data_IF_318540803852
#
_entry.id   IF_318540803852
#
_cell.length_a   1.000
_cell.length_b   1.000
_cell.length_c   1.000
_cell.angle_alpha   90.00
_cell.angle_beta   90.00
_cell.angle_gamma   90.00
#
_symmetry.space_group_name_H-M   'P 1'
#
loop_
_entity.id
_entity.type
_entity.pdbx_description
1 polymer ?
#
# COMPACT_ATOMS: atom_id res chain seq x y z
N UNK A 1 -8.05 -12.74 -41.05
CA UNK A 1 -7.44 -11.57 -40.13
C UNK A 1 -6.83 -11.72 -38.80
N UNK A 2 -6.08 -12.59 -38.25
CA UNK A 2 -6.02 -12.77 -36.88
C UNK A 2 -6.30 -11.06 -36.09
N UNK A 3 -6.97 -10.94 -35.31
CA UNK A 3 -6.88 -10.25 -34.36
C UNK A 3 -5.48 -9.83 -33.20
N UNK A 4 -4.97 -9.20 -33.50
CA UNK A 4 -3.88 -9.48 -32.53
C UNK A 4 -4.71 -8.62 -31.03
N UNK A 5 -5.29 -9.56 -29.95
CA UNK A 5 -5.37 -9.32 -28.86
C UNK A 5 -4.53 -8.15 -28.34
N UNK A 6 -4.39 -7.57 -28.15
CA UNK A 6 -3.49 -6.67 -27.45
C UNK A 6 -3.47 -6.84 -25.95
N UNK A 7 -2.54 -7.59 -25.74
CA UNK A 7 -1.67 -8.05 -24.05
C UNK A 7 -1.72 -6.89 -23.63
N UNK A 8 -2.52 -6.80 -22.89
CA UNK A 8 -2.87 -5.86 -22.10
C UNK A 8 -1.91 -6.05 -20.45
N UNK A 9 -1.10 -4.45 -20.46
CA UNK A 9 -0.03 -4.56 -19.74
C UNK A 9 -0.24 -5.62 -18.43
N UNK A 10 0.60 -6.29 -17.96
CA UNK A 10 0.10 -7.27 -16.80
C UNK A 10 -0.04 -6.78 -15.10
N UNK A 11 0.05 -5.35 -15.55
CA UNK A 11 -0.21 -4.32 -14.50
C UNK A 11 -0.76 -3.38 -14.75
N UNK A 12 -1.62 -2.51 -14.47
CA UNK A 12 -2.08 -1.31 -14.78
C UNK A 12 -2.04 -0.54 -13.47
N UNK A 13 -0.74 0.46 -13.01
CA UNK A 13 -0.90 1.73 -12.06
C UNK A 13 -2.42 2.13 -11.74
N UNK A 14 -2.26 2.71 -10.03
CA UNK A 14 -3.37 3.15 -9.72
C UNK A 14 -3.37 4.71 -9.76
N UNK A 15 -3.89 5.20 -10.84
CA UNK A 15 -4.03 6.67 -11.34
C UNK A 15 -2.66 6.78 -12.13
N UNK A 16 -2.61 8.03 -13.13
CA UNK A 16 -1.53 8.49 -13.80
C UNK A 16 -0.94 9.34 -12.33
N UNK A 17 0.34 9.57 -12.61
CA UNK A 17 1.23 10.42 -11.41
C UNK A 17 0.60 11.99 -11.10
N UNK A 18 -1.07 12.01 -10.53
CA UNK A 18 -1.83 13.28 -10.79
C UNK A 18 -0.94 14.67 -9.92
N UNK A 19 -0.91 15.47 -10.17
CA UNK A 19 -0.56 17.03 -9.40
C UNK A 19 -1.79 17.08 -8.40
N UNK A 20 -1.40 17.99 -7.61
CA UNK A 20 -2.28 18.26 -6.06
C UNK A 20 -3.61 18.93 -7.07
N UNK A 21 -3.80 19.82 -8.09
CA UNK A 21 -5.10 19.81 -8.76
C UNK A 21 -5.74 19.10 -9.05
N UNK A 22 -4.86 17.94 -10.09
CA UNK A 22 -5.49 16.71 -10.34
C UNK A 22 -6.17 15.96 -9.22
N UNK A 23 -5.59 15.34 -8.21
CA UNK A 23 -6.22 15.19 -6.78
C UNK A 23 -7.53 15.67 -6.24
N UNK A 24 -7.14 16.97 -6.04
CA UNK A 24 -8.45 17.63 -6.26
C UNK A 24 -9.95 17.49 -6.85
N UNK A 25 -9.47 17.48 -8.07
CA UNK A 25 -10.86 16.49 -8.80
C UNK A 25 -11.14 15.55 -9.02
N UNK A 26 -10.38 15.04 -8.36
CA UNK A 26 -11.13 13.24 -7.86
C UNK A 26 -12.26 13.27 -7.05
N UNK A 27 -13.37 12.78 -8.00
CA UNK A 27 -14.59 11.90 -6.39
C UNK A 27 -14.26 10.89 -6.30
N UNK A 28 -14.45 10.88 -5.05
CA UNK A 28 -14.59 9.29 -4.72
C UNK A 28 -15.54 9.03 -3.51
N UNK A 29 -16.25 8.16 -3.43
CA UNK A 29 -17.69 7.92 -2.58
C UNK A 29 -17.79 6.52 -2.87
N UNK A 30 -18.70 5.96 -1.58
CA UNK A 30 -18.75 5.06 -1.05
C UNK A 30 -20.02 4.64 -1.99
N UNK A 31 -20.54 3.37 -2.60
CA UNK A 31 -21.31 2.84 -3.72
C UNK A 31 -22.55 1.72 -2.43
N UNK A 32 -23.61 2.67 -2.02
CA UNK A 32 -24.55 2.49 -1.07
C UNK A 32 -25.58 1.37 -1.59
N UNK A 33 -26.02 1.19 -2.78
CA UNK A 33 -27.04 0.60 -3.29
C UNK A 33 -26.44 -0.71 -4.08
N UNK A 34 -26.42 -1.47 -2.75
CA UNK A 34 -26.69 -2.73 -3.26
C UNK A 34 -27.68 -3.66 -3.27
N UNK A 35 -28.47 -3.94 -4.86
CA UNK A 35 -29.75 -4.62 -5.15
C UNK A 35 -30.54 -5.88 -3.74
N UNK A 36 -29.53 -6.15 -3.06
CA UNK A 36 -29.98 -7.50 -1.88
C UNK A 36 -28.74 -7.59 -1.16
N UNK A 37 -28.58 -7.31 -0.10
CA UNK A 37 -27.58 -7.57 1.16
C UNK A 37 -28.12 -8.18 2.18
N UNK A 38 -26.97 -9.32 2.73
CA UNK A 38 -27.28 -9.83 3.92
C UNK A 38 -27.69 -9.11 5.30
N UNK A 39 -28.48 -9.37 5.91
CA UNK A 39 -27.74 -8.63 7.52
C UNK A 39 -28.13 -10.18 8.89
N UNK A 40 -26.91 -9.78 9.36
CA UNK A 40 -26.60 -10.66 10.43
C UNK A 40 -27.25 -9.89 11.41
N UNK A 41 -28.11 -10.66 12.68
CA UNK A 41 -29.04 -10.66 13.63
C UNK A 41 -28.50 -10.73 14.65
N UNK A 42 -27.14 -11.34 14.94
CA UNK A 42 -26.16 -11.57 16.01
C UNK A 42 -24.45 -11.51 15.55
N UNK A 43 -24.14 -10.81 16.63
CA UNK A 43 -22.43 -10.86 16.92
C UNK A 43 -22.22 -12.73 16.58
N UNK A 44 -22.61 -13.23 17.50
CA UNK A 44 -22.55 -15.14 17.27
C UNK A 44 -22.48 -15.71 15.67
N UNK A 45 -23.85 -14.94 15.38
CA UNK A 45 -23.87 -15.48 14.19
C UNK A 45 -23.11 -15.15 12.74
N UNK A 46 -22.46 -13.71 13.19
CA UNK A 46 -21.51 -13.10 11.85
C UNK A 46 -20.32 -13.88 12.41
N UNK A 47 -19.78 -14.38 13.87
CA UNK A 47 -18.48 -14.88 13.67
C UNK A 47 -18.45 -16.44 13.24
N UNK A 48 -19.51 -16.87 13.46
CA UNK A 48 -19.85 -18.46 12.83
C UNK A 48 -19.80 -18.27 11.57
N UNK A 49 -20.08 -17.75 10.70
CA UNK A 49 -20.25 -17.36 9.53
C UNK A 49 -19.05 -17.76 8.66
N UNK A 50 -17.83 -17.65 9.53
CA UNK A 50 -16.51 -18.27 8.88
C UNK A 50 -16.41 -19.85 8.24
N UNK A 51 -17.45 -20.15 8.79
CA UNK A 51 -17.78 -22.14 8.08
C UNK A 51 -18.62 -21.89 6.74
N UNK A 52 -19.03 -20.71 6.49
CA UNK A 52 -19.39 -20.44 4.84
C UNK A 52 -18.99 -19.80 4.01
N UNK A 53 -17.94 -19.24 4.91
CA UNK A 53 -17.21 -18.52 3.36
C UNK A 53 -16.51 -19.53 2.30
N UNK A 54 -16.14 -19.15 1.33
CA UNK A 54 -15.17 -20.32 0.51
C UNK A 54 -13.75 -19.75 0.79
N UNK A 55 -12.73 -20.41 0.08
CA UNK A 55 -11.30 -19.95 0.64
C UNK A 55 -10.86 -18.61 -0.09
N UNK A 56 -11.30 -18.49 -1.16
CA UNK A 56 -11.47 -17.57 -1.45
C UNK A 56 -11.97 -15.98 -1.06
N UNK A 57 -13.28 -16.36 -0.59
CA UNK A 57 -14.06 -15.33 -0.01
C UNK A 57 -12.90 -14.72 1.30
N UNK A 58 -12.74 -15.64 2.49
CA UNK A 58 -11.80 -15.80 3.14
C UNK A 58 -10.55 -14.72 2.94
N UNK A 59 -9.22 -15.45 1.69
CA UNK A 59 -8.14 -14.69 1.38
C UNK A 59 -8.65 -13.27 0.95
N UNK A 60 -9.60 -13.25 0.09
CA UNK A 60 -9.87 -11.69 -0.08
C UNK A 60 -10.24 -10.56 0.84
N UNK A 61 -11.09 -11.21 1.81
CA UNK A 61 -11.71 -10.44 2.59
C UNK A 61 -10.72 -10.31 3.70
N UNK A 62 -9.46 -10.70 4.09
CA UNK A 62 -8.11 -11.01 5.09
C UNK A 62 -6.95 -9.93 4.47
N UNK A 63 -6.80 -10.19 2.89
CA UNK A 63 -6.06 -9.19 2.33
C UNK A 63 -6.41 -7.72 2.10
N UNK A 64 -7.87 -7.71 2.12
CA UNK A 64 -8.33 -6.07 2.00
C UNK A 64 -8.58 -5.80 3.44
N UNK A 65 -8.66 -6.06 4.41
CA UNK A 65 -8.67 -5.88 5.99
C UNK A 65 -7.24 -5.51 6.43
N UNK A 66 -5.84 -6.10 5.65
CA UNK A 66 -4.71 -5.47 6.08
C UNK A 66 -3.90 -4.65 5.03
N UNK A 67 -4.52 -3.95 4.32
CA UNK A 67 -4.09 -3.12 3.14
C UNK A 67 -5.31 -1.94 3.04
N UNK A 68 -5.78 -2.48 4.52
CA UNK A 68 -6.98 -0.92 4.11
C UNK A 68 -8.16 -0.66 3.03
N UNK A 69 -7.36 -0.37 2.13
CA UNK A 69 -7.99 0.03 0.83
C UNK A 69 -7.45 -0.52 0.00
N UNK A 70 -7.84 -1.52 -1.30
CA UNK A 70 -7.42 -1.88 -1.98
C UNK A 70 -8.13 -2.31 -3.88
N UNK A 71 -7.49 -2.05 -4.51
CA UNK A 71 -8.17 -1.48 -5.55
C UNK A 71 -8.27 -3.31 -6.95
N UNK A 72 -9.64 -3.47 -7.76
CA UNK A 72 -9.76 -4.46 -8.24
C UNK A 72 -8.19 -4.83 -9.51
N UNK A 73 -7.90 -4.25 -9.77
CA UNK A 73 -6.48 -3.80 -10.53
C UNK A 73 -5.46 -4.72 -9.34
N UNK A 74 -5.52 -4.19 -8.35
CA UNK A 74 -4.31 -5.00 -7.09
C UNK A 74 -4.53 -6.40 -7.12
N UNK A 75 -5.96 -6.82 -6.93
CA UNK A 75 -6.38 -8.04 -6.29
C UNK A 75 -6.40 -9.11 -7.62
N UNK A 76 -6.92 -8.62 -8.75
CA UNK A 76 -5.67 -8.59 -10.10
C UNK A 76 -4.76 -9.36 -10.27
N UNK A 77 -3.69 -8.50 -10.16
CA UNK A 77 -2.21 -8.75 -10.35
C UNK A 77 -1.66 -9.99 -9.11
N UNK A 78 -2.28 -9.49 -8.26
CA UNK A 78 -1.15 -10.19 -7.05
C UNK A 78 -1.53 -11.38 -6.74
N UNK A 79 -2.99 -12.06 -7.11
CA UNK A 79 -3.50 -13.58 -7.14
C UNK A 79 -3.53 -13.84 -8.56
N UNK A 80 -3.13 -13.38 -10.49
CA UNK A 80 -3.02 -13.82 -11.17
C UNK A 80 -3.03 -15.25 -10.97
N UNK A 81 -2.04 -15.71 -10.32
CA UNK A 81 -1.26 -17.14 -10.24
C UNK A 81 -2.09 -18.03 -9.43
N UNK A 82 -3.21 -17.64 -8.16
CA UNK A 82 -4.07 -18.16 -7.63
C UNK A 82 -5.78 -18.03 -7.95
N UNK A 83 -5.84 -17.21 -8.64
CA UNK A 83 -7.48 -17.29 -8.99
C UNK A 83 -7.62 -16.34 -10.63
N UNK A 84 -8.91 -17.03 -11.28
CA UNK A 84 -9.02 -16.05 -12.18
C UNK A 84 -9.95 -14.73 -12.05
N UNK A 85 -10.04 -13.92 -13.16
CA UNK A 85 -10.49 -12.83 -12.89
C UNK A 85 -12.40 -13.02 -12.48
N UNK A 86 -12.86 -13.68 -12.74
CA UNK A 86 -14.21 -14.40 -12.47
C UNK A 86 -13.98 -14.85 -11.14
N UNK A 87 -13.61 -15.88 -10.36
CA UNK A 87 -13.51 -16.22 -9.08
C UNK A 87 -12.85 -14.81 -8.51
N UNK A 88 -12.37 -14.18 -8.22
CA UNK A 88 -11.34 -12.58 -7.94
C UNK A 88 -13.86 -11.95 -7.78
N UNK A 89 -13.86 -11.71 -9.37
CA UNK A 89 -15.39 -10.66 -8.98
C UNK A 89 -16.71 -11.56 -7.73
N UNK A 90 -16.69 -13.02 -8.22
CA UNK A 90 -18.02 -13.59 -7.87
C UNK A 90 -17.57 -13.64 -6.18
N UNK A 91 -16.23 -13.50 -5.91
CA UNK A 91 -15.52 -13.68 -3.87
C UNK A 91 -16.38 -12.18 -3.40
N UNK A 92 -15.76 -11.39 -4.47
CA UNK A 92 -16.12 -9.95 -4.32
C UNK A 92 -17.72 -9.56 -3.86
N UNK A 93 -18.19 -10.35 -4.99
CA UNK A 93 -19.65 -9.97 -5.01
C UNK A 93 -20.37 -10.76 -3.57
N UNK A 94 -19.85 -11.89 -3.39
CA UNK A 94 -20.54 -12.63 -2.52
C UNK A 94 -19.96 -11.69 -0.59
N UNK A 95 -18.68 -11.32 -0.87
CA UNK A 95 -18.44 -10.76 0.01
C UNK A 95 -19.06 -9.66 0.10
N UNK A 96 -19.23 -8.76 -0.39
CA UNK A 96 -20.86 -7.24 -0.78
C UNK A 96 -22.11 -7.62 -0.26
N UNK A 97 -22.43 -8.65 -0.79
CA UNK A 97 -23.98 -9.62 -0.37
C UNK A 97 -23.47 -9.62 1.02
N UNK A 98 -22.76 -10.12 1.95
CA UNK A 98 -22.63 -10.56 3.31
C UNK A 98 -22.16 -9.20 3.99
N UNK A 99 -22.17 -7.56 3.18
CA UNK A 99 -21.66 -6.84 4.20
C UNK A 99 -20.77 -6.97 4.76
N UNK A 100 -19.29 -7.81 4.37
CA UNK A 100 -18.34 -7.58 4.92
C UNK A 100 -17.14 -6.97 4.37
N UNK A 101 -17.26 -6.49 3.32
CA UNK A 101 -16.52 -5.49 2.48
C UNK A 101 -17.61 -4.45 2.10
N UNK A 102 -17.27 -2.90 1.35
CA UNK A 102 -17.82 -2.17 1.17
C UNK A 102 -17.03 -1.90 -0.13
N UNK A 103 -17.59 -1.19 -1.18
CA UNK A 103 -17.45 -1.13 -2.52
C UNK A 103 -17.03 0.42 -2.88
N UNK A 104 -16.33 1.04 -3.07
CA UNK A 104 -16.04 2.39 -3.37
C UNK A 104 -15.62 2.79 -4.73
N UNK A 105 -16.23 3.76 -5.18
CA UNK A 105 -15.60 4.50 -6.74
C UNK A 105 -14.49 5.45 -6.55
N UNK A 106 -13.67 5.19 -7.39
CA UNK A 106 -13.18 6.80 -7.59
C UNK A 106 -12.87 6.91 -9.07
N UNK A 107 -13.04 8.43 -9.29
CA UNK A 107 -13.45 8.56 -11.41
C UNK A 107 -12.89 10.20 -11.10
N UNK A 108 -12.57 10.12 -12.47
CA UNK A 108 -12.51 11.10 -12.86
C UNK A 108 -12.40 11.30 -14.27
N UNK A 109 -13.54 11.94 -14.97
CA UNK A 109 -13.87 12.02 -16.52
C UNK A 109 -12.57 12.64 -17.17
N UNK A 110 -11.83 14.10 -16.68
CA UNK A 110 -11.08 14.59 -17.44
C UNK A 110 -10.16 13.67 -17.49
N UNK A 111 -9.66 13.12 -17.02
CA UNK A 111 -8.50 11.92 -16.83
C UNK A 111 -8.35 10.57 -17.03
N UNK A 112 -9.64 10.40 -17.39
CA UNK A 112 -10.14 9.14 -17.68
C UNK A 112 -10.21 7.81 -16.63
N UNK A 113 -10.28 8.13 -15.35
CA UNK A 113 -10.02 7.49 -14.39
C UNK A 113 -11.02 6.93 -13.69
N UNK A 114 -11.51 5.59 -13.77
CA UNK A 114 -12.66 4.79 -13.63
C UNK A 114 -12.11 3.27 -12.33
N UNK A 115 -11.69 3.88 -11.39
CA UNK A 115 -11.55 2.60 -10.54
C UNK A 115 -12.20 1.91 -9.52
N UNK A 116 -12.45 0.82 -9.25
CA UNK A 116 -13.38 0.52 -8.18
C UNK A 116 -12.16 0.19 -7.10
N UNK A 117 -12.36 0.44 -5.69
CA UNK A 117 -12.14 0.17 -4.72
C UNK A 117 -12.63 -0.60 -3.59
N UNK A 118 -11.90 -1.57 -2.89
CA UNK A 118 -12.49 -2.34 -1.52
C UNK A 118 -12.59 -1.89 -0.32
N UNK A 119 -13.18 -2.22 0.98
CA UNK A 119 -12.57 -1.52 2.58
C UNK A 119 -12.91 -2.63 2.81
N UNK A 120 -12.73 -2.59 4.32
CA UNK A 120 -13.38 -3.34 5.46
C UNK A 120 -14.79 -2.68 5.39
N UNK A 121 -15.72 -3.50 5.68
CA UNK A 121 -17.17 -2.81 6.12
C UNK A 121 -16.90 -3.01 8.23
N UNK A 122 -18.10 -2.47 8.68
CA UNK A 122 -17.89 -3.18 10.11
C UNK A 122 -17.81 -4.14 10.65
N UNK A 123 -18.85 -5.08 9.90
CA UNK A 123 -18.82 -6.62 9.86
C UNK A 123 -17.71 -7.31 9.78
N UNK A 124 -16.81 -7.12 8.46
CA UNK A 124 -15.77 -7.60 8.25
C UNK A 124 -14.64 -6.87 9.07
N UNK A 125 -14.84 -6.16 9.63
CA UNK A 125 -13.72 -5.91 11.01
C UNK A 125 -14.29 -6.78 12.21
N UNK A 126 -14.98 -6.48 12.28
CA UNK A 126 -15.47 -7.38 13.71
C UNK A 126 -15.41 -8.78 13.49
N UNK A 127 -15.57 -9.56 12.48
CA UNK A 127 -15.50 -10.46 11.87
C UNK A 127 -13.95 -11.11 11.86
N UNK A 128 -13.06 -10.33 11.31
CA UNK A 128 -11.79 -10.44 10.95
C UNK A 128 -10.85 -10.54 12.30
N UNK A 129 -11.32 -9.12 13.63
CA UNK A 129 -10.80 -9.32 14.96
C UNK A 129 -10.79 -10.15 15.97
N UNK A 130 -12.27 -11.02 15.75
CA UNK A 130 -12.73 -12.22 16.24
C UNK A 130 -11.37 -13.36 15.98
N UNK A 131 -11.64 -13.48 14.59
CA UNK A 131 -10.46 -14.77 14.27
C UNK A 131 -9.26 -14.53 14.28
N UNK A 132 -8.52 -13.30 14.01
CA UNK A 132 -6.97 -12.68 13.92
C UNK A 132 -6.94 -11.88 14.99
N UNK A 133 -7.00 -11.77 15.99
CA UNK A 133 -7.09 -10.53 16.88
C UNK A 133 -6.24 -9.86 17.02
N UNK A 134 -4.86 -10.46 17.26
CA UNK A 134 -3.69 -9.49 17.30
C UNK A 134 -3.32 -8.70 15.93
N UNK A 135 -3.64 -9.03 14.70
CA UNK A 135 -3.55 -8.55 13.20
C UNK A 135 -3.84 -7.19 13.42
N UNK A 136 -3.48 -6.32 13.14
CA UNK A 136 -4.06 -4.84 12.82
C UNK A 136 -4.91 -4.93 10.82
N UNK A 137 -5.90 -4.93 11.05
CA UNK A 137 -7.22 -3.91 10.62
C UNK A 137 -7.31 -2.88 10.69
N UNK A 138 -7.74 -1.75 9.21
CA UNK A 138 -7.61 -0.76 9.87
C UNK A 138 -9.49 -0.77 9.98
N UNK A 139 -9.79 -0.04 10.88
CA UNK A 139 -11.13 0.18 11.51
C UNK A 139 -11.79 0.96 10.56
N UNK A 140 -13.20 0.96 9.64
CA UNK A 140 -14.05 1.66 8.60
C UNK A 140 -14.29 3.02 9.10
N UNK A 141 -14.81 3.22 10.52
CA UNK A 141 -15.00 4.82 10.72
C UNK A 141 -13.87 5.31 11.02
N UNK A 142 -12.58 5.14 10.93
CA UNK A 142 -11.10 5.68 10.61
C UNK A 142 -11.32 5.89 9.52
N UNK A 143 -11.75 5.61 8.53
CA UNK A 143 -11.14 5.96 6.60
C UNK A 143 -12.35 7.32 6.76
N UNK A 144 -13.54 7.47 7.29
CA UNK A 144 -14.38 8.57 7.29
C UNK A 144 -13.47 10.37 7.57
N UNK A 145 -12.61 9.21 8.79
CA UNK A 145 -12.08 10.48 9.48
C UNK A 145 -10.94 11.32 8.68
N UNK A 146 -9.96 10.03 7.85
CA UNK A 146 -8.85 10.52 7.56
C UNK A 146 -9.04 11.14 5.99
N UNK A 147 -9.78 11.50 5.82
CA UNK A 147 -10.80 11.70 4.34
C UNK A 147 -10.28 10.55 3.21
N UNK A 148 -11.28 11.41 1.94
CA UNK A 148 -11.51 10.91 0.62
C UNK A 148 -9.80 10.41 0.26
N UNK A 149 -8.68 11.22 0.23
CA UNK A 149 -7.51 10.90 -0.21
C UNK A 149 -6.54 9.37 0.17
N UNK A 150 -7.35 8.87 1.87
CA UNK A 150 -6.68 8.06 2.40
C UNK A 150 -6.24 6.85 1.50
N UNK A 151 -7.44 6.48 0.49
CA UNK A 151 -7.75 5.53 -0.40
C UNK A 151 -5.96 5.65 -1.19
N UNK A 152 -5.45 6.25 -2.24
CA UNK A 152 -4.49 7.13 -2.81
C UNK A 152 -3.06 6.23 -2.06
N UNK A 153 -3.07 6.82 -1.25
CA UNK A 153 -2.32 6.30 0.18
C UNK A 153 -1.79 5.02 0.21
N UNK A 154 -2.87 4.24 0.06
CA UNK A 154 -2.79 2.62 0.33
C UNK A 154 -2.33 2.12 -0.84
N UNK A 155 -3.03 2.68 -1.90
CA UNK A 155 -2.78 1.85 -3.14
C UNK A 155 -1.43 2.62 -3.67
N UNK A 156 -0.56 3.67 -3.23
CA UNK A 156 0.83 3.61 -3.46
C UNK A 156 1.92 2.85 -2.73
N UNK A 157 1.29 1.81 -1.34
CA UNK A 157 2.26 0.90 -0.62
C UNK A 157 1.89 -0.26 -1.27
N UNK A 158 0.79 -0.93 -2.03
CA UNK A 158 -0.17 -1.76 -2.54
C UNK A 158 1.12 -1.83 -4.04
N UNK A 159 0.85 -0.61 -4.84
CA UNK A 159 1.99 -0.76 -6.10
C UNK A 159 3.22 -0.92 -5.73
N UNK A 160 3.91 -0.45 -4.72
CA UNK A 160 5.19 -1.03 -4.33
C UNK A 160 5.48 -2.58 -4.18
N UNK A 161 3.98 -3.45 -3.34
CA UNK A 161 4.19 -4.29 -3.31
C UNK A 161 3.78 -5.28 -4.36
N UNK A 162 2.94 -5.12 -5.03
CA UNK A 162 2.57 -5.67 -6.73
C UNK A 162 4.50 -5.50 -7.52
N UNK A 163 5.29 -4.78 -7.17
CA UNK A 163 6.36 -4.44 -8.25
C UNK A 163 7.64 -5.48 -7.05
N UNK A 164 7.50 -5.57 -5.98
CA UNK A 164 8.42 -6.58 -5.01
C UNK A 164 8.13 -7.96 -5.31
N UNK A 165 6.78 -8.29 -5.41
CA UNK A 165 6.43 -9.42 -5.13
C UNK A 165 6.89 -10.56 -5.72
N UNK A 166 7.11 -9.86 -7.26
CA UNK A 166 8.22 -11.10 -8.30
C UNK A 166 9.15 -10.20 -8.03
N UNK A 167 9.99 -9.77 -7.59
CA UNK A 167 11.18 -9.35 -7.60
C UNK A 167 11.88 -10.50 -6.47
N UNK A 168 13.19 -11.28 -6.87
CA UNK A 168 13.71 -12.96 -6.33
C UNK A 168 14.20 -12.40 -5.02
N UNK A 169 14.87 -11.25 -4.75
CA UNK A 169 15.28 -10.40 -3.04
C UNK A 169 13.88 -10.30 -2.39
N UNK A 170 12.69 -10.49 -2.78
CA UNK A 170 11.86 -10.17 -1.42
C UNK A 170 11.54 -11.30 -0.87
N UNK A 171 11.61 -11.05 0.56
CA UNK A 171 11.17 -12.06 1.67
C UNK A 171 10.06 -11.77 2.24
N UNK A 172 9.86 -10.75 1.84
CA UNK A 172 7.96 -10.74 2.29
C UNK A 172 7.65 -9.49 3.55
N UNK A 173 6.60 -8.43 3.22
CA UNK A 173 5.77 -7.56 3.47
C UNK A 173 4.81 -7.54 5.04
N UNK A 174 4.63 -6.87 5.82
CA UNK A 174 4.18 -6.09 6.82
C UNK A 174 3.44 -4.51 6.84
N UNK A 175 2.17 -4.98 6.47
CA UNK A 175 1.36 -3.36 6.88
C UNK A 175 1.02 -3.24 8.05
N UNK A 176 1.33 -1.63 8.22
CA UNK A 176 1.50 -1.72 9.83
C UNK A 176 2.11 -2.65 11.23
N UNK A 177 3.74 -2.33 10.51
CA UNK A 177 3.90 -3.57 11.80
C UNK A 177 3.94 -2.47 13.21
N UNK A 178 4.53 -3.71 14.22
CA UNK A 178 4.94 -3.52 15.75
C UNK A 178 6.21 -2.96 16.00
N UNK A 179 6.56 -1.90 15.48
CA UNK A 179 7.93 -1.49 15.65
C UNK A 179 8.24 -0.71 16.90
N UNK A 180 9.70 -0.62 16.63
CA UNK A 180 10.24 0.08 18.19
C UNK A 180 9.81 1.47 18.63
N UNK A 181 9.33 1.91 20.06
CA UNK A 181 9.00 2.88 20.44
C UNK A 181 9.64 3.65 20.59
N UNK A 182 9.19 4.94 20.02
CA UNK A 182 9.73 5.92 19.66
C UNK A 182 9.80 6.57 18.36
N UNK A 183 9.85 5.26 17.07
CA UNK A 183 9.69 6.11 15.54
C UNK A 183 7.94 5.86 15.39
N UNK A 184 7.70 6.49 14.47
CA UNK A 184 6.09 6.57 13.82
C UNK A 184 6.12 5.01 13.08
N UNK A 185 5.11 4.37 13.46
CA UNK A 185 4.94 2.92 12.81
C UNK A 185 4.46 3.43 11.08
N UNK A 186 5.07 2.88 10.74
CA UNK A 186 5.07 3.47 8.97
C UNK A 186 3.84 2.39 8.58
N UNK A 187 2.81 2.76 7.38
CA UNK A 187 2.26 1.68 6.46
C UNK A 187 2.11 0.83 5.93
N UNK A 188 3.86 0.40 5.53
CA UNK A 188 4.51 -0.81 4.72
C UNK A 188 5.95 -0.60 5.75
N UNK A 189 5.84 -1.92 5.82
CA UNK A 189 7.65 -2.34 5.99
C UNK A 189 7.89 -3.72 4.88
N UNK A 190 8.88 -3.89 4.23
CA UNK A 190 9.44 -4.98 3.87
C UNK A 190 10.77 -5.55 4.03
N UNK A 191 11.08 -6.79 3.80
CA UNK A 191 12.36 -7.45 3.78
C UNK A 191 13.01 -7.85 2.41
N UNK A 192 14.06 -7.58 2.30
CA UNK A 192 14.91 -8.32 1.21
C UNK A 192 16.12 -8.08 1.51
N UNK A 193 16.45 -9.85 0.31
CA UNK A 193 17.95 -9.92 0.79
C UNK A 193 19.01 -9.78 -0.13
N UNK A 194 20.03 -9.04 0.49
CA UNK A 194 20.66 -8.10 -0.73
C UNK A 194 22.32 -8.84 -0.88
N UNK A 195 22.40 -10.11 -0.31
CA UNK A 195 24.06 -10.73 -0.75
C UNK A 195 23.73 -12.01 0.16
N UNK A 196 24.59 -12.58 -0.23
CA UNK A 196 24.67 -14.25 1.40
C UNK A 196 24.32 -13.84 2.60
N UNK A 197 23.42 -14.06 2.98
CA UNK A 197 22.82 -13.92 4.83
C UNK A 197 23.17 -12.82 5.11
N UNK A 198 22.59 -11.75 4.23
CA UNK A 198 22.38 -10.06 4.55
C UNK A 198 20.81 -9.35 4.10
N UNK A 199 20.18 -9.29 4.97
CA UNK A 199 18.82 -9.01 5.25
C UNK A 199 18.67 -7.29 5.60
N UNK A 200 18.27 -7.30 4.24
CA UNK A 200 17.67 -5.56 4.70
C UNK A 200 16.51 -5.62 4.90
N UNK A 201 15.76 -4.74 5.97
CA UNK A 201 14.65 -3.91 6.32
C UNK A 201 14.33 -2.67 5.70
N UNK A 202 13.12 -2.49 5.23
CA UNK A 202 12.57 -0.93 4.27
C UNK A 202 11.26 -0.82 5.47
N UNK A 203 11.19 0.81 5.69
CA UNK A 203 10.52 1.24 6.17
C UNK A 203 9.95 2.48 5.49
N UNK A 204 8.29 1.96 5.01
CA UNK A 204 7.88 3.24 3.85
C UNK A 204 7.01 4.05 4.30
N UNK A 205 7.51 5.39 4.31
CA UNK A 205 6.27 6.18 4.33
C UNK A 205 5.65 7.07 2.75
N UNK A 206 4.74 6.74 2.69
CA UNK A 206 3.60 6.93 1.20
C UNK A 206 3.43 8.02 1.75
N UNK A 207 3.27 9.26 0.96
CA UNK A 207 3.31 10.47 0.83
C UNK A 207 1.89 10.53 -0.10
N UNK A 208 1.35 11.50 -0.27
CA UNK A 208 0.36 12.53 -0.71
C UNK A 208 0.97 13.95 -0.99
N UNK A 209 0.13 14.36 -2.15
CA UNK A 209 0.64 15.72 -2.25
C UNK A 209 -0.52 16.49 -1.97
N UNK A 210 -1.14 16.17 -1.18
CA UNK A 210 -2.35 16.76 -0.50
C UNK A 210 -1.89 16.91 0.88
N UNK A 211 -0.74 16.21 1.38
CA UNK A 211 -0.38 15.79 2.57
C UNK A 211 -0.27 17.35 3.45
N UNK A 212 -0.15 17.34 4.53
CA UNK A 212 -0.09 18.71 5.50
C UNK A 212 1.61 18.68 5.54
N UNK A 213 2.29 19.03 5.03
CA UNK A 213 3.92 19.59 5.35
C UNK A 213 4.22 18.88 6.88
N UNK A 214 3.82 19.36 8.20
CA UNK A 214 4.03 18.71 9.14
C UNK A 214 4.27 17.52 9.46
N UNK A 215 2.98 16.72 8.70
CA UNK A 215 3.19 15.14 8.87
C UNK A 215 4.53 14.26 8.50
N UNK A 216 5.39 14.76 7.44
CA UNK A 216 6.35 14.27 6.94
C UNK A 216 7.56 14.76 7.70
N UNK A 217 7.43 15.82 8.59
CA UNK A 217 8.11 16.45 8.78
C UNK A 217 8.04 15.62 10.67
N UNK A 218 7.26 15.42 11.14
CA UNK A 218 7.05 14.72 12.60
C UNK A 218 7.35 13.59 12.52
N UNK A 219 7.66 12.97 11.25
CA UNK A 219 8.25 11.13 10.86
C UNK A 219 9.42 11.68 10.86
N UNK A 220 10.02 12.93 10.02
CA UNK A 220 11.42 12.83 10.06
C UNK A 220 12.17 12.90 11.38
N UNK A 221 11.59 13.78 11.99
CA UNK A 221 12.30 14.55 13.28
C UNK A 221 12.42 13.31 14.15
N UNK A 222 11.28 12.27 14.05
CA UNK A 222 11.19 10.82 14.65
C UNK A 222 12.50 10.37 14.92
N UNK A 223 12.56 9.74 13.14
CA UNK A 223 13.19 9.02 13.03
C UNK A 223 15.08 9.47 13.06
N UNK A 224 15.07 10.86 13.09
CA UNK A 224 16.36 11.18 13.12
C UNK A 224 16.84 10.76 14.70
N UNK A 225 15.74 11.51 16.02
CA UNK A 225 16.17 11.19 17.38
C UNK A 225 16.71 9.85 17.66
N UNK A 226 15.74 8.89 16.84
CA UNK A 226 16.13 7.34 17.38
C UNK A 226 17.10 6.95 16.65
N UNK A 227 17.58 7.24 15.17
CA UNK A 227 18.95 6.76 14.85
C UNK A 227 19.97 7.54 15.36
N UNK A 228 19.97 8.95 16.01
CA UNK A 228 21.28 9.54 16.36
C UNK A 228 21.59 8.70 17.69
N UNK A 229 20.49 8.46 18.63
CA UNK A 229 20.26 7.47 20.07
C UNK A 229 21.12 5.83 19.68
N UNK A 230 21.75 5.96 18.63
CA UNK A 230 22.43 4.64 18.50
C UNK A 230 21.47 3.26 18.74
N UNK A 231 19.54 3.54 18.40
CA UNK A 231 19.28 2.20 18.65
C UNK A 231 18.93 1.60 17.07
N UNK A 232 18.55 0.17 17.04
CA UNK A 232 18.11 -0.53 16.12
C UNK A 232 16.75 -0.04 16.21
N UNK A 233 15.98 -0.04 14.74
CA UNK A 233 14.95 -0.10 14.31
C UNK A 233 14.78 -2.03 14.66
N UNK A 234 13.55 -2.56 15.79
CA UNK A 234 13.32 -3.54 16.24
C UNK A 234 11.78 -3.79 15.60
N UNK A 235 11.82 -4.58 14.42
CA UNK A 235 10.57 -5.19 13.97
C UNK A 235 10.22 -6.98 14.49
N UNK A 236 8.87 -6.75 14.69
CA UNK A 236 8.41 -8.05 15.52
C UNK A 236 8.22 -9.04 14.50
N UNK A 237 7.83 -8.93 13.10
CA UNK A 237 8.02 -10.37 12.34
C UNK A 237 9.08 -10.44 11.13
N UNK A 238 10.33 -9.33 11.20
CA UNK A 238 10.80 -8.65 9.57
C UNK A 238 12.53 -9.26 10.65
N UNK A 239 11.97 -9.28 11.76
CA UNK A 239 13.90 -8.89 12.71
C UNK A 239 14.69 -8.15 12.41
N UNK A 240 15.30 -8.25 13.31
CA UNK A 240 16.63 -6.79 13.74
C UNK A 240 17.39 -6.80 12.49
N UNK A 241 17.21 -6.73 11.45
CA UNK A 241 17.88 -5.68 10.31
C UNK A 241 18.26 -4.68 10.46
N UNK A 242 19.04 -4.17 9.29
CA UNK A 242 19.55 -2.69 8.60
C UNK A 242 18.70 -2.54 8.26
N UNK A 243 17.83 -1.22 8.44
CA UNK A 243 16.68 -0.69 7.88
C UNK A 243 16.82 0.67 7.35
N UNK A 244 16.14 0.34 6.18
CA UNK A 244 16.55 2.05 5.35
C UNK A 244 14.56 2.30 5.45
N UNK A 245 15.22 3.77 5.51
CA UNK A 245 13.92 5.03 5.43
C UNK A 245 13.75 4.93 4.33
N UNK A 246 12.53 4.76 3.60
CA UNK A 246 12.05 5.00 2.44
C UNK A 246 10.78 6.08 2.35
N UNK A 247 11.06 7.31 1.72
CA UNK A 247 9.93 7.89 1.18
C UNK A 247 9.47 7.65 0.03
N UNK A 248 7.57 7.73 -0.27
CA UNK A 248 7.67 7.03 -1.41
C UNK A 248 6.89 8.55 -1.71
N UNK A 249 6.88 8.78 -3.32
CA UNK A 249 6.59 10.02 -3.92
C UNK A 249 6.24 9.90 -4.91
N UNK A 250 5.01 10.30 -5.61
CA UNK A 250 4.24 9.73 -7.12
C UNK A 250 4.71 10.38 -7.99
N UNK A 251 5.75 11.78 -8.03
CA UNK A 251 6.72 12.39 -9.04
C UNK A 251 8.05 12.85 -8.86
N UNK A 252 8.90 12.52 -9.52
CA UNK A 252 10.24 13.16 -9.74
C UNK A 252 10.36 14.59 -8.82
N UNK A 253 9.22 15.81 -9.23
CA UNK A 253 9.14 16.96 -8.76
C UNK A 253 9.39 17.09 -7.48
N UNK A 254 8.06 15.88 -7.12
CA UNK A 254 7.59 16.14 -4.84
C UNK A 254 8.95 15.27 -4.78
N UNK A 255 9.50 14.74 -4.96
CA UNK A 255 11.02 13.99 -4.17
C UNK A 255 11.84 15.13 -4.46
N UNK A 256 12.32 15.87 -5.39
CA UNK A 256 12.85 17.45 -4.93
C UNK A 256 12.85 18.31 -4.27
N UNK A 257 11.53 18.45 -4.24
CA UNK A 257 10.42 19.16 -3.08
C UNK A 257 10.83 18.88 -2.03
N UNK A 258 10.39 17.89 -1.45
CA UNK A 258 10.29 17.26 0.05
C UNK A 258 11.98 16.96 0.57
N UNK A 259 12.94 16.59 -0.73
CA UNK A 259 14.37 17.15 -0.11
C UNK A 259 14.94 18.26 0.27
N UNK A 260 14.59 19.00 -1.13
CA UNK A 260 15.11 20.43 -0.10
C UNK A 260 14.01 21.15 1.13
N UNK A 261 13.19 20.88 1.22
CA UNK A 261 11.74 21.46 2.47
C UNK A 261 13.00 20.54 3.91
N UNK A 262 13.01 19.21 3.72
CA UNK A 262 13.19 18.69 4.75
C UNK A 262 14.91 18.30 5.10
N UNK A 263 15.69 18.45 3.97
CA UNK A 263 17.27 18.36 4.06
C UNK A 263 17.50 16.59 4.18
N UNK A 264 17.06 15.69 3.51
CA UNK A 264 16.83 14.20 3.93
C UNK A 264 18.26 13.76 3.41
N UNK A 265 19.00 14.17 2.95
CA UNK A 265 20.33 14.20 2.42
C UNK A 265 21.45 14.10 4.04
N UNK A 266 21.09 15.44 5.04
CA UNK A 266 21.28 15.01 6.09
C UNK A 266 20.77 14.60 7.30
N UNK A 267 20.15 13.16 7.12
CA UNK A 267 19.72 12.27 8.14
C UNK A 267 20.74 11.28 8.02
N UNK A 268 20.44 11.17 9.11
CA UNK A 268 21.77 10.10 9.84
C UNK A 268 20.75 8.29 9.52
N UNK A 269 21.58 7.65 9.23
CA UNK A 269 21.07 6.25 8.97
C UNK A 269 21.18 6.45 7.27
N UNK A 270 20.71 4.71 6.58
CA UNK A 270 20.06 5.36 5.01
C UNK A 270 18.48 5.74 4.44
N UNK A 271 18.56 6.82 4.35
CA UNK A 271 17.14 6.96 3.61
C UNK A 271 17.58 7.03 1.87
N UNK A 272 16.52 6.62 1.30
CA UNK A 272 15.86 6.56 -0.31
C UNK A 272 14.73 7.56 -0.53
N UNK A 273 14.31 7.69 -1.66
CA UNK A 273 13.27 8.32 -2.05
C UNK A 273 12.58 6.76 -3.04
N UNK A 274 11.54 6.62 -3.10
CA UNK A 274 10.79 5.50 -3.95
C UNK A 274 9.89 6.36 -4.65
N UNK A 275 10.16 6.70 -6.11
CA UNK A 275 9.23 7.22 -6.45
C UNK A 275 8.28 6.33 -8.02
N UNK A 276 6.87 6.90 -7.69
CA UNK A 276 5.68 5.74 -8.33
C UNK A 276 6.33 6.18 -9.51
N UNK A 277 6.40 7.69 -10.62
CA UNK A 277 6.89 7.77 -11.84
C UNK A 277 7.67 6.59 -12.57
N UNK A 278 8.71 6.67 -11.66
CA UNK A 278 9.97 5.75 -12.31
C UNK A 278 9.65 4.43 -11.95
N UNK A 279 8.64 3.92 -10.91
CA UNK A 279 8.68 2.29 -10.51
C UNK A 279 7.40 1.87 -11.74
N UNK A 280 6.77 2.73 -12.59
CA UNK A 280 5.66 2.19 -13.11
C UNK A 280 6.25 2.00 -14.53
N UNK A 281 7.11 3.10 -14.49
CA UNK A 281 7.79 3.68 -16.08
C UNK A 281 8.78 2.48 -16.66
N UNK A 282 9.58 2.54 -15.25
CA UNK A 282 10.92 1.94 -15.29
C UNK A 282 10.72 0.55 -14.70
N UNK A 283 10.30 0.56 -13.71
CA UNK A 283 10.49 -0.51 -12.97
C UNK A 283 11.42 -0.61 -12.11
N UNK A 284 10.81 -1.76 -11.07
CA UNK A 284 11.75 -1.24 -9.39
C UNK A 284 12.87 -1.50 -9.43
N UNK A 285 13.47 -1.69 -10.14
CA UNK A 285 15.12 -1.59 -10.19
C UNK A 285 15.11 -0.13 -10.39
N UNK A 286 14.52 0.51 -10.94
CA UNK A 286 14.95 2.26 -11.59
C UNK A 286 14.23 3.09 -10.24
N UNK A 287 13.31 2.74 -9.38
CA UNK A 287 11.87 3.06 -8.61
C UNK A 287 12.73 3.81 -7.31
N UNK A 288 14.17 4.06 -7.16
CA UNK A 288 14.97 4.42 -5.75
C UNK A 288 15.98 6.00 -6.01
N UNK A 289 16.23 6.45 -5.08
CA UNK A 289 16.42 7.70 -5.66
C UNK A 289 17.58 7.73 -4.16
N UNK A 290 18.93 8.25 -3.98
CA UNK A 290 19.91 8.93 -3.19
C UNK A 290 19.23 10.28 -3.06
N UNK A 291 18.54 11.03 -1.74
CA UNK A 291 18.92 12.39 -1.77
C UNK A 291 20.10 12.85 -1.33
N UNK A 292 20.18 14.30 -1.92
CA UNK A 292 22.17 14.89 -2.30
C UNK A 292 21.48 16.27 -1.78
N UNK A 293 22.40 16.66 -1.50
CA UNK A 293 22.37 18.28 -1.32
C UNK A 293 21.58 18.85 -2.13
N UNK A 294 21.41 20.34 -1.78
CA UNK A 294 20.69 21.28 -2.49
C UNK A 294 19.26 20.52 -3.24
N UNK A 295 18.49 19.58 -2.91
CA UNK A 295 17.33 19.13 -3.11
C UNK A 295 17.51 18.07 -4.27
N UNK A 296 18.96 17.88 -4.89
CA UNK A 296 19.08 17.05 -5.29
C UNK A 296 18.55 15.35 -5.73
N UNK A 297 18.73 15.19 -6.26
CA UNK A 297 18.66 13.72 -6.24
C UNK A 297 19.06 12.49 -7.63
N UNK A 298 19.16 11.60 -6.91
CA UNK A 298 20.26 10.52 -7.58
C UNK A 298 19.23 9.51 -7.92
N UNK A 299 18.82 8.95 -9.20
CA UNK A 299 18.61 7.70 -9.45
C UNK A 299 19.99 6.48 -8.87
N UNK A 300 19.30 5.53 -8.37
CA UNK A 300 19.74 4.39 -8.09
C UNK A 300 19.68 3.59 -8.87
N UNK A 301 20.44 2.75 -9.84
CA UNK A 301 19.98 1.32 -10.42
C UNK A 301 20.20 0.32 -9.44
N UNK A 302 19.53 -0.15 -8.60
CA UNK A 302 19.35 -1.55 -7.50
C UNK A 302 19.33 -2.78 -8.26
N UNK A 303 20.80 -3.27 -8.16
CA UNK A 303 20.92 -4.58 -7.99
C UNK A 303 20.22 -5.56 -6.93
N UNK A 304 20.24 -4.92 -6.03
CA UNK A 304 19.26 -5.30 -4.95
C UNK A 304 17.65 -6.36 -5.41
N UNK A 305 17.46 -5.70 -6.38
CA UNK A 305 15.84 -6.01 -7.29
C UNK A 305 15.99 -6.76 -8.24
N UNK A 306 17.20 -7.28 -9.12
CA UNK A 306 17.51 -7.63 -10.17
C UNK A 306 17.96 -9.20 -9.60
N UNK A 307 17.74 -10.48 -10.90
CA UNK A 307 17.90 -11.23 -10.80
C UNK A 307 19.36 -10.95 -11.49
N UNK A 308 20.22 -11.90 -10.81
CA UNK A 308 21.49 -11.99 -11.42
C UNK A 308 21.22 -12.84 -12.83
#
# INVERSE_FOLDING_TARGET
MRTIEKQLPTYVPSIPHLSSEDVQGLQIYRIHELDKTYVFHSFDELVKFKQRLTEEQYTLLAFIGVHTSVRFNHLLYLFKDKYSRKKINDALQGLLYYRLIEKWQVESFEMEIFEETYTLSDNGYKFLKYWQGNMFFFAPERIDNHGKYVHLRYWHDIELICHLRYAPSFLGHIMHPSISKGVFTPPLSFAVQGGVNHIFNFVVYSTLLTDKKDRLKRIIARWKDFVESGKDVIMQDLGNNPTVLVIYVSTENQAKQINNELLLDLLPGKVLLCIGETLHIQGLQHAFYQPLAEGEIKQLNTKLFATN
#
